data_IF_609817001046
#
_entry.id   IF_609817001046
#
_cell.length_a   1.000
_cell.length_b   1.000
_cell.length_c   1.000
_cell.angle_alpha   90.00
_cell.angle_beta   90.00
_cell.angle_gamma   90.00
#
_symmetry.space_group_name_H-M   'P 1'
#
loop_
_entity.id
_entity.type
_entity.pdbx_description
1 polymer ?
#
# COMPACT_ATOMS: atom_id res chain seq x y z
N UNK A 1 14.10 -9.72 -28.04
CA UNK A 1 13.55 -10.91 -26.56
C UNK A 1 11.87 -10.43 -26.73
N UNK A 2 11.43 -11.29 -26.90
CA UNK A 2 9.61 -11.00 -26.95
C UNK A 2 8.94 -10.66 -25.35
N UNK A 3 8.54 -9.34 -24.97
CA UNK A 3 8.53 -8.82 -24.24
C UNK A 3 6.58 -9.37 -24.39
N UNK A 4 6.14 -10.83 -23.86
CA UNK A 4 4.84 -10.82 -23.94
C UNK A 4 4.46 -9.84 -22.86
N UNK A 5 3.04 -9.83 -23.48
CA UNK A 5 2.19 -8.77 -21.88
C UNK A 5 1.29 -9.98 -21.21
N UNK A 6 2.18 -9.94 -19.93
CA UNK A 6 1.56 -10.99 -19.08
C UNK A 6 0.18 -10.89 -18.97
N UNK A 7 -0.61 -12.31 -19.29
CA UNK A 7 -2.13 -12.21 -19.28
C UNK A 7 -2.42 -11.89 -17.41
N UNK A 8 -3.25 -10.94 -17.76
CA UNK A 8 -4.18 -10.75 -16.61
C UNK A 8 -5.06 -12.14 -16.47
N UNK A 9 -4.62 -12.62 -15.14
CA UNK A 9 -5.50 -13.56 -14.79
C UNK A 9 -6.75 -12.87 -14.06
N UNK A 10 -8.15 -13.72 -14.48
CA UNK A 10 -9.18 -13.11 -13.50
C UNK A 10 -9.13 -13.54 -11.98
N UNK A 11 -7.97 -14.07 -11.42
CA UNK A 11 -7.54 -14.23 -9.86
C UNK A 11 -6.91 -12.81 -9.44
N UNK A 12 -5.94 -12.48 -10.59
CA UNK A 12 -4.91 -10.88 -10.42
C UNK A 12 -5.86 -9.60 -10.15
N UNK A 13 -7.22 -9.86 -10.55
CA UNK A 13 -8.43 -8.73 -10.91
C UNK A 13 -8.48 -8.78 -9.86
N UNK A 14 -8.88 -9.85 -9.05
CA UNK A 14 -9.84 -9.88 -7.79
C UNK A 14 -8.96 -9.99 -6.70
N UNK A 15 -7.60 -10.08 -6.56
CA UNK A 15 -6.49 -9.84 -5.53
C UNK A 15 -6.44 -7.98 -5.85
N UNK A 16 -6.50 -7.39 -6.98
CA UNK A 16 -6.21 -5.92 -7.07
C UNK A 16 -7.51 -5.49 -6.08
N UNK A 17 -8.80 -6.03 -6.41
CA UNK A 17 -9.99 -5.10 -6.34
C UNK A 17 -10.23 -5.32 -4.72
N UNK A 18 -9.38 -6.33 -3.78
CA UNK A 18 -9.43 -6.49 -2.34
C UNK A 18 -8.06 -5.43 -2.13
N UNK A 19 -7.16 -5.40 -2.76
CA UNK A 19 -5.86 -4.72 -2.36
C UNK A 19 -6.53 -3.18 -2.29
N UNK A 20 -6.94 -2.67 -3.22
CA UNK A 20 -7.36 -1.52 -2.80
C UNK A 20 -8.70 -1.35 -2.28
N UNK A 21 -9.55 -1.85 -1.74
CA UNK A 21 -10.73 -1.83 -1.35
C UNK A 21 -9.99 -2.06 0.45
N UNK A 22 -9.12 -2.57 0.69
CA UNK A 22 -8.39 -2.78 2.01
C UNK A 22 -7.78 -1.34 1.96
N UNK A 23 -7.18 -1.18 1.53
CA UNK A 23 -6.65 0.51 1.46
C UNK A 23 -7.15 1.55 1.60
N UNK A 24 -8.58 1.56 1.22
CA UNK A 24 -9.48 2.78 1.12
C UNK A 24 -9.57 3.91 2.31
N UNK A 25 -9.57 3.15 3.42
CA UNK A 25 -9.34 3.61 4.52
C UNK A 25 -7.84 4.14 5.05
N UNK A 26 -6.40 3.13 4.53
CA UNK A 26 -5.73 3.41 5.21
C UNK A 26 -4.77 3.61 4.22
N UNK A 27 -3.63 4.33 4.06
CA UNK A 27 -2.85 4.79 3.43
C UNK A 27 -1.36 4.57 3.93
N UNK A 28 -0.47 3.68 3.96
CA UNK A 28 0.58 2.75 4.23
C UNK A 28 1.99 3.88 3.92
N UNK A 29 1.78 4.74 4.05
CA UNK A 29 3.17 5.81 3.78
C UNK A 29 3.48 6.57 4.72
N UNK A 30 4.80 6.86 4.85
CA UNK A 30 5.28 7.47 5.63
C UNK A 30 5.58 6.90 6.77
N UNK A 31 6.69 7.79 7.53
CA UNK A 31 6.86 6.99 9.15
C UNK A 31 6.61 5.46 9.89
N UNK A 32 5.44 6.01 9.79
CA UNK A 32 4.04 5.13 10.42
C UNK A 32 3.79 3.61 9.59
N UNK A 33 4.15 3.85 8.37
CA UNK A 33 3.59 3.09 7.20
C UNK A 33 4.09 1.35 7.21
N UNK A 34 4.71 0.99 7.79
CA UNK A 34 4.50 -0.16 8.42
C UNK A 34 3.65 -0.64 9.70
N UNK A 35 3.43 0.06 10.43
CA UNK A 35 1.85 0.20 11.38
C UNK A 35 1.00 0.07 10.74
N UNK A 36 0.72 1.16 9.74
CA UNK A 36 -0.69 1.25 9.00
C UNK A 36 -0.77 -0.42 8.77
N UNK A 37 0.00 -0.92 7.58
CA UNK A 37 -0.31 -1.83 6.92
C UNK A 37 -0.45 -2.57 8.00
N UNK A 38 -0.05 -3.26 8.83
CA UNK A 38 -1.37 -3.93 10.10
C UNK A 38 -2.55 -3.50 9.93
N UNK A 39 -2.96 -2.84 9.86
CA UNK A 39 -4.44 -2.07 9.67
C UNK A 39 -4.87 -2.35 8.37
N UNK A 40 -4.57 -2.59 7.62
CA UNK A 40 -4.68 -2.42 6.22
C UNK A 40 -5.20 -3.99 5.92
N UNK A 41 -3.70 -5.29 6.46
CA UNK A 41 -4.03 -6.54 7.04
C UNK A 41 -5.45 -6.98 7.71
N UNK A 42 -5.47 -6.54 8.68
CA UNK A 42 -6.87 -6.28 9.43
C UNK A 42 -8.44 -6.21 8.73
N UNK A 43 -8.11 -5.80 7.74
CA UNK A 43 -9.43 -4.95 6.42
C UNK A 43 -9.56 -6.27 5.54
N UNK A 44 -8.52 -7.10 5.56
CA UNK A 44 -8.35 -7.93 4.25
C UNK A 44 -9.35 -9.38 4.70
N UNK A 45 -10.78 -9.63 3.97
CA UNK A 45 -11.36 -10.67 4.30
C UNK A 45 -10.70 -11.81 3.43
N UNK A 46 -10.37 -12.78 4.59
CA UNK A 46 -9.49 -14.11 4.34
C UNK A 46 -7.78 -13.83 4.25
N UNK A 47 -7.19 -12.95 5.47
CA UNK A 47 -5.70 -12.53 5.29
C UNK A 47 -5.18 -13.47 5.26
N UNK A 48 -4.84 -15.11 4.67
CA UNK A 48 -4.18 -15.74 4.31
C UNK A 48 -3.94 -16.20 3.17
N UNK A 49 -4.42 -15.09 1.88
CA UNK A 49 -4.50 -15.12 0.03
C UNK A 49 -3.53 -14.32 -0.25
N UNK A 50 -3.64 -12.98 1.25
CA UNK A 50 -2.67 -11.59 0.67
C UNK A 50 -2.14 -11.78 1.54
N UNK A 51 -0.71 -11.18 1.61
CA UNK A 51 0.38 -11.08 2.37
C UNK A 51 0.93 -9.66 2.23
N UNK A 52 1.41 -9.00 3.43
CA UNK A 52 2.10 -7.31 2.97
C UNK A 52 3.00 -7.69 1.67
N UNK A 53 3.15 -8.36 1.35
CA UNK A 53 4.54 -8.11 0.22
C UNK A 53 3.71 -8.01 -0.74
N UNK A 54 2.67 -8.79 -0.94
CA UNK A 54 1.52 -8.42 -2.20
C UNK A 54 1.17 -6.93 -1.97
N UNK A 55 1.05 -6.54 -1.14
CA UNK A 55 0.68 -5.24 -1.14
C UNK A 55 1.57 -4.23 -1.48
N UNK A 56 2.44 -4.52 -1.00
CA UNK A 56 3.50 -3.51 -0.92
C UNK A 56 4.11 -3.82 -2.26
N UNK A 57 4.33 -4.90 -3.56
CA UNK A 57 4.68 -5.38 -4.90
C UNK A 57 3.30 -4.18 -5.79
N UNK A 58 2.19 -4.32 -4.78
CA UNK A 58 1.03 -3.91 -5.69
C UNK A 58 1.32 -2.18 -5.49
N UNK A 59 1.68 -2.00 -4.61
CA UNK A 59 1.90 -0.27 -4.31
C UNK A 59 3.40 0.05 -5.45
N UNK A 60 4.28 -0.49 -4.81
CA UNK A 60 5.58 -0.11 -5.66
C UNK A 60 5.45 0.12 -7.36
N UNK A 61 4.46 -1.24 -7.67
CA UNK A 61 4.40 -1.51 -9.28
C UNK A 61 3.63 0.12 -9.91
N UNK A 62 2.74 0.97 -9.07
CA UNK A 62 2.14 1.79 -9.44
C UNK A 62 2.08 3.28 -8.85
N UNK A 63 2.52 2.90 -7.83
CA UNK A 63 2.81 4.64 -7.28
C UNK A 63 4.47 5.02 -7.09
N UNK A 64 4.53 6.11 -7.39
CA UNK A 64 6.60 6.68 -6.76
C UNK A 64 6.47 6.37 -4.93
N UNK A 65 6.63 5.52 -4.83
CA UNK A 65 6.17 5.51 -3.12
C UNK A 65 7.27 6.13 -2.32
N UNK A 66 8.40 6.69 -2.87
CA UNK A 66 9.69 7.64 -2.37
C UNK A 66 9.29 8.96 -2.31
N UNK A 67 8.01 9.31 -3.44
CA UNK A 67 7.41 10.54 -4.13
C UNK A 67 6.41 10.84 -2.62
N UNK A 68 5.49 9.27 -2.78
CA UNK A 68 4.53 9.59 -1.11
C UNK A 68 5.05 10.00 0.46
N UNK A 69 6.10 9.19 0.44
CA UNK A 69 6.60 8.51 1.86
C UNK A 69 7.09 10.45 1.91
N UNK A 70 7.81 11.14 1.11
CA UNK A 70 8.45 12.18 1.35
C UNK A 70 7.44 13.24 1.92
N UNK A 71 6.20 13.34 1.25
CA UNK A 71 5.20 13.95 1.28
C UNK A 71 4.51 13.87 2.87
N UNK A 72 4.10 12.67 2.80
CA UNK A 72 3.81 12.06 4.46
C UNK A 72 4.53 12.76 5.47
N UNK A 73 5.60 12.23 5.14
CA UNK A 73 6.97 12.46 6.29
C UNK A 73 6.74 13.96 6.59
N UNK A 74 6.57 14.76 5.50
CA UNK A 74 6.54 16.48 5.79
C UNK A 74 5.53 16.57 6.58
N UNK A 75 4.24 16.05 6.16
CA UNK A 75 3.14 16.48 6.76
C UNK A 75 3.53 15.82 8.88
N UNK A 76 4.06 15.00 9.00
CA UNK A 76 4.05 14.77 10.32
C UNK A 76 5.10 15.73 10.88
N UNK A 77 6.84 16.06 10.00
CA UNK A 77 7.28 16.98 10.79
C UNK A 77 6.56 18.48 11.10
N UNK A 78 5.43 18.67 10.35
CA UNK A 78 4.82 19.56 10.59
C UNK A 78 4.50 19.77 12.05
N UNK A 79 4.05 18.30 12.37
CA UNK A 79 3.27 18.37 13.49
C UNK A 79 4.36 18.26 15.21
N UNK A 80 5.51 18.43 14.45
CA UNK A 80 6.50 17.83 15.18
C UNK A 80 7.14 19.09 16.45
N UNK A 81 6.87 20.27 15.64
CA UNK A 81 7.15 22.24 16.46
C UNK A 81 5.85 22.46 17.12
N UNK A 82 4.95 22.31 17.65
CA UNK A 82 4.36 22.62 18.32
C UNK A 82 4.09 22.08 19.79
N UNK A 83 5.55 22.36 20.63
CA UNK A 83 5.70 21.74 21.65
C UNK A 83 6.23 23.41 22.41
N UNK A 84 5.93 24.30 22.81
CA UNK A 84 5.60 25.77 23.47
C UNK A 84 5.38 25.29 24.74
#
# INVERSE_FOLDING_TARGET
MTNFPKKITNTDVHITIRIVKALGKHKPFGIFKQFIMLQVLKNLKQPNVISAEDIWKFLYSRYDIKKLDAITNEKYKIGSYSLE
#
